data_IF_463895967192
#
_entry.id   IF_463895967192
#
_cell.length_a   1.000
_cell.length_b   1.000
_cell.length_c   1.000
_cell.angle_alpha   90.00
_cell.angle_beta   90.00
_cell.angle_gamma   90.00
#
_symmetry.space_group_name_H-M   'P 1'
#
loop_
_entity.id
_entity.type
_entity.pdbx_description
1 polymer ?
#
# COMPACT_ATOMS: atom_id res chain seq x y z
N UNK A 1 -8.54 5.46 28.83
CA UNK A 1 -10.00 5.90 28.12
C UNK A 1 -9.84 4.74 27.31
N UNK A 2 -11.28 4.75 26.47
CA UNK A 2 -11.08 3.85 24.94
C UNK A 2 -10.89 4.52 23.89
N UNK A 3 -10.17 4.01 22.92
CA UNK A 3 -9.64 4.46 21.75
C UNK A 3 -10.86 4.79 21.12
N UNK A 4 -10.76 6.41 21.03
CA UNK A 4 -12.24 7.03 20.02
C UNK A 4 -11.94 6.50 18.78
N UNK A 5 -13.06 6.34 17.91
CA UNK A 5 -13.35 5.67 16.56
C UNK A 5 -13.26 6.85 15.58
N UNK A 6 -12.48 6.83 14.63
CA UNK A 6 -11.91 8.18 13.86
C UNK A 6 -13.27 8.77 13.10
N UNK A 7 -13.47 9.49 12.58
CA UNK A 7 -14.91 10.41 12.89
C UNK A 7 -14.16 11.46 11.49
N UNK A 8 -14.76 11.38 10.19
CA UNK A 8 -13.27 11.96 9.20
C UNK A 8 -14.41 13.78 9.04
N UNK A 9 -14.01 14.35 8.91
CA UNK A 9 -14.66 15.72 8.64
C UNK A 9 -15.26 15.97 7.48
N UNK A 10 -16.43 16.62 7.22
CA UNK A 10 -17.25 16.21 6.23
C UNK A 10 -17.04 17.58 5.48
N UNK A 11 -16.92 17.92 4.63
CA UNK A 11 -16.89 19.60 4.15
C UNK A 11 -18.04 20.54 3.85
N UNK A 12 -18.12 21.32 4.24
CA UNK A 12 -19.66 22.14 4.33
C UNK A 12 -20.41 21.57 5.72
N UNK A 13 -20.04 20.35 6.42
CA UNK A 13 -20.52 19.72 7.62
C UNK A 13 -20.80 20.64 8.58
N UNK A 14 -21.71 20.43 9.92
CA UNK A 14 -21.48 21.30 11.05
C UNK A 14 -20.56 20.02 12.25
N UNK A 15 -19.30 20.98 12.86
CA UNK A 15 -18.67 19.78 13.24
C UNK A 15 -19.80 19.07 14.45
N UNK A 16 -19.28 17.34 14.20
CA UNK A 16 -19.89 16.62 14.89
C UNK A 16 -19.18 16.09 16.46
N UNK A 17 -19.96 16.11 17.48
CA UNK A 17 -19.11 15.23 18.75
C UNK A 17 -18.25 14.31 18.60
N UNK A 18 -18.50 13.00 18.18
CA UNK A 18 -17.64 12.22 17.65
C UNK A 18 -16.21 13.00 16.93
N UNK A 19 -16.40 13.82 15.73
CA UNK A 19 -15.02 14.24 15.34
C UNK A 19 -14.64 15.57 16.46
N UNK A 20 -15.19 16.39 17.25
CA UNK A 20 -14.32 16.74 18.52
C UNK A 20 -13.57 15.64 19.26
N UNK A 21 -14.51 14.76 19.99
CA UNK A 21 -13.78 13.29 21.05
C UNK A 21 -12.60 12.73 20.41
N UNK A 22 -13.09 12.44 19.44
CA UNK A 22 -11.95 11.96 19.25
C UNK A 22 -10.29 12.37 19.02
N UNK A 23 -9.83 13.73 19.47
CA UNK A 23 -9.16 14.42 19.78
C UNK A 23 -8.69 14.43 21.21
N UNK A 24 -10.11 14.01 22.09
CA UNK A 24 -9.80 13.63 23.47
C UNK A 24 -8.73 12.62 23.68
N UNK A 25 -8.86 11.75 23.06
CA UNK A 25 -8.02 9.96 23.34
C UNK A 25 -6.57 10.06 22.51
N UNK A 26 -6.26 9.03 22.83
CA UNK A 26 -4.88 8.35 22.28
C UNK A 26 -5.72 7.20 21.14
N UNK A 27 -5.21 7.66 19.36
CA UNK A 27 -4.75 6.53 19.07
C UNK A 27 -4.31 5.83 18.64
N UNK A 28 -4.24 4.54 18.43
CA UNK A 28 -3.59 3.11 17.38
C UNK A 28 -2.76 3.81 16.63
N UNK A 29 -0.94 3.98 16.96
CA UNK A 29 -0.10 4.29 16.03
C UNK A 29 0.69 3.89 16.06
N UNK A 30 0.83 3.18 14.65
CA UNK A 30 1.77 1.69 14.04
C UNK A 30 2.96 2.66 13.29
N UNK A 31 4.44 2.18 14.13
CA UNK A 31 5.25 2.84 13.03
C UNK A 31 5.83 1.72 12.55
N UNK A 32 6.16 2.05 11.17
CA UNK A 32 6.76 0.93 10.29
C UNK A 32 8.17 1.40 9.70
N UNK A 33 9.09 0.88 9.51
CA UNK A 33 10.33 0.68 9.70
C UNK A 33 10.64 0.49 7.86
N UNK A 34 12.06 0.72 7.65
CA UNK A 34 12.66 -0.47 6.46
C UNK A 34 12.04 -1.81 6.42
N UNK A 35 13.01 -2.45 7.71
CA UNK A 35 12.73 -3.48 8.04
C UNK A 35 12.96 -4.53 6.84
N UNK A 36 13.04 -5.59 7.29
CA UNK A 36 13.81 -6.86 6.26
C UNK A 36 12.89 -7.38 5.52
N UNK A 37 13.19 -8.03 4.09
CA UNK A 37 12.55 -8.47 2.98
C UNK A 37 11.98 -9.89 4.29
N UNK A 38 10.85 -10.40 3.82
CA UNK A 38 10.17 -11.65 4.05
C UNK A 38 9.50 -11.98 2.92
N UNK A 39 9.53 -11.56 2.06
CA UNK A 39 8.98 -11.81 0.73
C UNK A 39 9.37 -10.91 -0.74
N UNK A 40 10.26 -11.62 -1.86
CA UNK A 40 10.55 -11.01 -2.81
C UNK A 40 9.99 -11.20 -4.10
N UNK A 41 9.08 -10.93 -4.95
CA UNK A 41 8.97 -10.94 -6.07
C UNK A 41 9.85 -10.48 -7.04
N UNK A 42 9.39 -10.42 -8.21
CA UNK A 42 10.13 -10.21 -9.29
C UNK A 42 10.52 -8.10 -9.18
N UNK A 43 12.00 -8.39 -9.21
CA UNK A 43 12.65 -6.50 -9.00
C UNK A 43 13.39 -6.32 -10.13
N UNK A 44 13.10 -6.96 -11.68
CA UNK A 44 13.72 -6.65 -12.77
C UNK A 44 12.71 -5.77 -13.69
N UNK A 45 13.24 -5.11 -14.63
CA UNK A 45 12.86 -4.08 -15.45
C UNK A 45 10.95 -4.67 -16.08
N UNK A 46 10.41 -3.63 -15.88
CA UNK A 46 8.61 -4.36 -16.40
C UNK A 46 8.94 -4.77 -17.69
N UNK A 47 8.52 -5.94 -17.96
CA UNK A 47 8.07 -5.59 -19.52
C UNK A 47 6.46 -5.80 -19.98
N UNK A 48 5.21 -5.61 -19.03
CA UNK A 48 3.98 -5.66 -18.96
C UNK A 48 3.81 -4.56 -17.98
N UNK A 49 2.07 -4.49 -18.12
CA UNK A 49 1.33 -3.95 -16.98
C UNK A 49 -0.12 -4.30 -16.57
N UNK A 50 -0.80 -4.15 -15.97
CA UNK A 50 -1.92 -4.86 -15.48
C UNK A 50 -2.37 -3.43 -15.18
N UNK A 51 -3.64 -2.69 -16.16
CA UNK A 51 -4.56 -1.91 -15.09
C UNK A 51 -5.79 -2.05 -13.49
N UNK A 52 -5.57 -1.65 -12.91
CA UNK A 52 -6.85 -1.50 -11.78
C UNK A 52 -8.25 -1.57 -12.45
N UNK A 53 -8.37 -1.05 -13.43
CA UNK A 53 -10.11 -1.18 -14.75
C UNK A 53 -11.09 -2.46 -14.61
N UNK A 54 -11.77 -2.69 -13.86
CA UNK A 54 -12.49 -3.82 -13.86
C UNK A 54 -12.10 -5.86 -13.86
N UNK A 55 -10.60 -4.95 -12.95
CA UNK A 55 -9.90 -5.99 -12.72
C UNK A 55 -9.01 -6.22 -10.91
N UNK A 56 -9.47 -7.23 -10.58
CA UNK A 56 -8.62 -7.32 -9.30
C UNK A 56 -7.29 -8.17 -9.64
N UNK A 57 -6.39 -7.87 -9.17
CA UNK A 57 -4.93 -8.49 -9.10
C UNK A 57 -4.71 -9.30 -7.87
N UNK A 58 -4.02 -10.02 -7.72
CA UNK A 58 -3.83 -11.28 -6.98
C UNK A 58 -2.56 -11.70 -7.10
N UNK A 59 -1.23 -11.20 -6.30
CA UNK A 59 -0.10 -11.83 -6.16
C UNK A 59 -0.04 -12.57 -5.11
N UNK A 60 0.54 -13.99 -5.11
CA UNK A 60 1.32 -14.63 -4.37
C UNK A 60 2.12 -14.52 -4.13
N UNK A 61 2.51 -14.45 -2.10
CA UNK A 61 4.06 -14.61 -2.01
C UNK A 61 4.28 -15.52 -0.96
N UNK A 62 4.90 -16.38 -1.02
CA UNK A 62 5.39 -17.46 0.33
C UNK A 62 6.25 -16.34 1.37
N UNK A 63 5.53 -16.50 2.71
CA UNK A 63 6.32 -15.92 3.94
C UNK A 63 7.71 -16.62 4.06
N UNK A 64 8.85 -16.26 3.91
CA UNK A 64 9.70 -17.18 4.17
C UNK A 64 10.34 -17.18 5.53
N UNK A 65 10.41 -16.05 6.29
CA UNK A 65 10.69 -16.00 7.70
C UNK A 65 9.53 -15.24 8.36
N UNK A 66 9.83 -14.81 9.65
CA UNK A 66 8.46 -14.50 10.73
C UNK A 66 7.21 -15.04 10.95
N UNK A 67 6.14 -13.99 11.38
CA UNK A 67 5.00 -14.26 11.51
C UNK A 67 4.02 -13.09 11.65
N UNK A 68 4.74 -11.62 11.01
CA UNK A 68 4.62 -10.63 10.64
C UNK A 68 4.92 -10.55 8.94
N UNK A 69 3.91 -9.17 8.53
CA UNK A 69 3.87 -8.14 7.69
C UNK A 69 4.13 -6.82 8.00
N UNK A 70 4.58 -6.30 7.41
CA UNK A 70 4.77 -4.52 8.09
C UNK A 70 4.23 -3.67 6.86
N UNK A 71 5.10 -4.44 5.77
CA UNK A 71 4.78 -3.29 4.58
C UNK A 71 4.90 -4.07 3.20
N UNK A 72 4.20 -3.90 2.23
CA UNK A 72 4.31 -4.10 0.87
C UNK A 72 4.73 -2.99 -0.13
N UNK A 73 5.46 -3.20 -0.91
CA UNK A 73 5.75 -2.03 -1.56
C UNK A 73 5.40 -2.75 -3.36
N UNK A 74 5.32 -1.78 -4.10
CA UNK A 74 4.56 -2.05 -5.28
C UNK A 74 5.16 -0.96 -6.17
N UNK A 75 5.34 -1.96 -7.64
CA UNK A 75 5.57 -0.73 -8.65
C UNK A 75 4.17 -0.28 -8.97
N UNK A 76 3.98 0.86 -9.18
CA UNK A 76 3.21 1.58 -9.38
C UNK A 76 2.97 2.24 -10.33
N UNK A 77 1.97 3.14 -11.31
CA UNK A 77 2.35 4.03 -12.24
C UNK A 77 0.71 4.38 -12.44
N UNK A 78 0.34 5.73 -12.76
CA UNK A 78 -0.75 6.20 -13.37
C UNK A 78 -1.14 6.41 -14.84
N UNK A 79 -2.33 5.90 -15.29
CA UNK A 79 -3.09 6.00 -16.48
C UNK A 79 -4.02 7.38 -16.52
N UNK A 80 -4.00 8.12 -17.21
CA UNK A 80 -4.97 9.34 -17.09
C UNK A 80 -4.66 10.03 -15.78
N UNK A 81 -5.57 10.34 -15.27
CA UNK A 81 -5.85 11.06 -13.51
C UNK A 81 -5.30 10.10 -12.38
N UNK A 82 -5.13 8.37 -13.20
CA UNK A 82 -5.23 7.38 -12.01
C UNK A 82 -6.59 7.07 -11.14
N UNK A 83 -6.45 6.12 -10.21
CA UNK A 83 -7.51 6.03 -9.47
C UNK A 83 -7.20 5.17 -8.56
N UNK A 84 -8.05 5.52 -7.18
CA UNK A 84 -7.98 4.79 -5.93
C UNK A 84 -7.79 3.36 -6.12
N UNK A 85 -7.03 2.83 -5.36
CA UNK A 85 -7.53 1.91 -5.42
C UNK A 85 -6.91 0.66 -3.94
N UNK A 86 -8.06 -0.21 -3.98
CA UNK A 86 -7.97 -0.58 -2.25
C UNK A 86 -6.41 -2.03 -2.10
N UNK A 87 -6.34 -1.89 -1.25
CA UNK A 87 -4.84 -3.20 -1.65
C UNK A 87 -4.54 -3.77 -0.04
N UNK A 88 -4.69 -4.76 -0.54
CA UNK A 88 -4.94 -6.15 0.73
C UNK A 88 -3.97 -7.09 1.10
N UNK A 89 -3.84 -7.55 2.19
CA UNK A 89 -3.61 -9.30 2.30
C UNK A 89 -4.70 -9.86 2.51
N UNK A 90 -4.40 -11.27 1.88
CA UNK A 90 -5.46 -11.93 2.40
C UNK A 90 -4.71 -13.14 2.65
N UNK A 91 -5.39 -14.50 2.96
CA UNK A 91 -4.60 -15.63 3.11
C UNK A 91 -5.33 -16.60 1.77
N UNK A 92 -3.97 -17.75 2.09
CA UNK A 92 -4.53 -18.97 0.52
C UNK A 92 -5.86 -19.40 1.35
N UNK A 93 -6.48 -19.36 0.03
CA UNK A 93 -7.53 -20.73 0.03
C UNK A 93 -7.41 -21.41 -1.65
N UNK A 94 -7.23 -22.53 -1.13
CA UNK A 94 -6.72 -23.98 -2.32
C UNK A 94 -5.94 -22.97 -3.33
N UNK A 95 -5.19 -22.58 -2.96
CA UNK A 95 -4.23 -21.78 -4.11
C UNK A 95 -4.66 -20.56 -4.93
N UNK A 96 -5.77 -19.73 -4.23
CA UNK A 96 -6.53 -18.49 -4.69
C UNK A 96 -6.45 -17.34 -3.26
N UNK A 97 -6.50 -16.01 -3.47
CA UNK A 97 -6.77 -15.56 -2.46
C UNK A 97 -7.84 -15.81 -1.48
N UNK A 98 -8.53 -15.37 -0.42
CA UNK A 98 -9.48 -15.90 0.77
C UNK A 98 -10.40 -15.01 0.58
N UNK A 99 -11.85 -14.73 0.69
CA UNK A 99 -12.79 -13.45 0.78
C UNK A 99 -12.54 -12.71 1.92
N UNK A 100 -11.83 -12.83 3.17
CA UNK A 100 -11.81 -12.18 4.12
C UNK A 100 -10.32 -11.30 3.93
N UNK A 101 -9.95 -9.96 4.33
CA UNK A 101 -8.42 -9.53 4.37
C UNK A 101 -7.94 -9.57 5.68
N UNK A 102 -6.71 -9.98 5.52
CA UNK A 102 -6.22 -9.92 7.04
C UNK A 102 -5.25 -8.65 7.38
N UNK A 103 -5.19 -7.46 6.14
CA UNK A 103 -5.10 -6.56 6.15
C UNK A 103 -5.45 -5.56 4.96
N UNK A 104 -5.96 -4.05 5.30
CA UNK A 104 -6.49 -3.57 4.03
C UNK A 104 -5.83 -2.08 4.14
N UNK A 105 -5.58 -1.35 2.97
CA UNK A 105 -5.05 0.29 2.75
C UNK A 105 -5.75 0.46 1.53
N UNK A 106 -6.06 1.82 1.05
CA UNK A 106 -6.20 2.84 0.03
C UNK A 106 -4.90 3.04 -0.86
N UNK A 107 -4.56 2.84 -1.18
CA UNK A 107 -3.92 3.93 -2.31
C UNK A 107 -4.05 4.52 -3.32
N UNK A 108 -3.83 6.01 -2.59
CA UNK A 108 -4.34 6.77 -3.30
C UNK A 108 -3.94 7.25 -4.48
N UNK A 109 -4.54 8.13 -5.68
CA UNK A 109 -3.58 8.24 -7.33
C UNK A 109 -3.00 9.28 -6.85
N UNK A 110 -2.85 10.05 -5.98
CA UNK A 110 -2.26 11.39 -5.47
C UNK A 110 -0.93 10.64 -5.37
N UNK A 111 -0.51 9.71 -5.03
CA UNK A 111 0.76 8.77 -4.47
C UNK A 111 1.09 8.66 -5.34
N UNK A 112 0.94 8.29 -6.81
CA UNK A 112 1.64 7.84 -7.64
C UNK A 112 1.67 8.39 -8.79
N UNK A 113 0.87 9.44 -8.91
CA UNK A 113 1.20 10.68 -9.78
C UNK A 113 2.42 11.23 -10.33
N UNK A 114 2.51 11.45 -11.73
CA UNK A 114 3.84 11.31 -12.54
C UNK A 114 4.25 10.28 -13.30
N UNK A 115 5.37 10.04 -13.00
CA UNK A 115 6.20 8.63 -13.14
C UNK A 115 6.14 7.54 -12.43
N UNK A 116 6.44 6.27 -13.08
CA UNK A 116 6.08 4.92 -12.43
C UNK A 116 7.11 4.78 -11.60
N UNK A 117 6.84 4.45 -10.25
CA UNK A 117 7.79 4.22 -9.16
C UNK A 117 7.30 3.20 -7.86
N UNK A 118 8.09 2.74 -7.23
CA UNK A 118 7.57 2.16 -5.79
C UNK A 118 7.50 2.88 -4.62
N UNK A 119 5.77 1.97 -4.75
CA UNK A 119 5.00 2.76 -3.58
C UNK A 119 5.02 2.12 -2.32
N UNK A 120 5.39 2.70 -0.80
CA UNK A 120 5.48 1.50 0.05
C UNK A 120 4.32 2.00 0.94
N UNK A 121 3.44 0.95 1.24
CA UNK A 121 2.05 0.50 2.24
C UNK A 121 1.99 0.27 3.01
N UNK A 122 2.17 0.29 4.00
CA UNK A 122 1.76 0.19 5.54
C UNK A 122 0.65 -0.65 5.94
N UNK A 123 0.78 -2.29 4.82
CA UNK A 123 -0.14 -2.93 5.48
C UNK A 123 0.12 -3.70 5.88
N UNK A 124 -0.08 -4.06 7.21
CA UNK A 124 0.48 -4.74 8.62
C UNK A 124 -0.38 -5.91 8.73
N UNK A 125 0.04 -7.15 8.95
CA UNK A 125 -0.54 -8.25 9.20
C UNK A 125 0.40 -8.99 10.46
N UNK A 126 -0.18 -9.51 11.63
CA UNK A 126 0.38 -10.02 12.04
C UNK A 126 -0.38 -11.70 12.77
N UNK A 127 0.12 -12.72 13.12
CA UNK A 127 0.17 -14.48 13.44
C UNK A 127 0.19 -14.70 12.35
N UNK A 128 0.76 -14.46 11.14
CA UNK A 128 1.13 -15.38 10.01
C UNK A 128 2.02 -16.66 10.29
N UNK A 129 1.51 -17.77 9.52
CA UNK A 129 2.74 -18.55 9.60
C UNK A 129 3.88 -18.72 8.51
N UNK A 130 5.03 -18.88 9.21
CA UNK A 130 6.56 -18.96 8.47
C UNK A 130 5.91 -20.49 7.06
N UNK A 131 6.47 -20.19 5.85
CA UNK A 131 6.28 -20.88 4.91
C UNK A 131 5.08 -21.09 4.45
N UNK A 132 3.47 -20.26 4.80
CA UNK A 132 2.67 -20.56 4.01
C UNK A 132 2.32 -19.18 2.62
N UNK A 133 1.66 -19.88 2.43
CA UNK A 133 1.50 -18.59 0.80
C UNK A 133 0.45 -17.64 1.36
N UNK A 134 0.73 -16.62 1.14
CA UNK A 134 -0.37 -15.56 1.17
C UNK A 134 -0.62 -14.40 -0.31
N UNK A 135 -1.73 -13.46 -0.17
CA UNK A 135 -1.71 -12.61 -1.47
C UNK A 135 -1.62 -11.40 -1.23
N UNK A 136 -1.40 -10.57 -1.86
CA UNK A 136 -1.45 -8.75 -1.94
C UNK A 136 -2.92 -9.27 -2.91
N UNK A 137 -3.81 -8.82 -2.17
CA UNK A 137 -4.66 -8.29 -3.86
C UNK A 137 -5.14 -6.66 -3.71
N UNK A 138 -4.99 -6.28 -4.97
CA UNK A 138 -5.67 -5.15 -5.48
C UNK A 138 -7.03 -4.91 -6.27
N UNK A 139 -7.71 -4.20 -5.52
CA UNK A 139 -9.22 -4.19 -6.45
C UNK A 139 -9.53 -3.65 -7.45
N UNK A 140 -10.53 -4.18 -8.46
CA UNK A 140 -11.16 -3.27 -9.20
C UNK A 140 -11.34 -2.14 -8.79
N UNK A 141 -10.92 -0.86 -9.86
CA UNK A 141 -11.32 0.51 -9.67
C UNK A 141 -10.69 1.18 -11.06
N UNK A 142 -11.25 2.42 -10.86
CA UNK A 142 -11.15 3.38 -11.98
C UNK A 142 -11.50 2.66 -13.05
N UNK A 143 -11.51 3.60 -14.87
CA UNK A 143 -12.32 3.73 -16.12
C UNK A 143 -10.87 2.88 -17.36
N UNK A 144 -11.68 3.28 -18.18
CA UNK A 144 -10.79 2.60 -19.62
C UNK A 144 -9.36 3.38 -19.74
N UNK A 145 -9.83 4.87 -19.10
CA UNK A 145 -8.82 6.22 -19.18
C UNK A 145 -7.77 6.41 -18.10
N UNK A 146 -8.80 6.34 -16.54
CA UNK A 146 -7.93 6.92 -15.64
C UNK A 146 -7.80 5.55 -14.77
N UNK A 147 -6.71 4.83 -14.57
CA UNK A 147 -6.50 3.61 -13.98
C UNK A 147 -5.33 3.46 -13.45
N UNK A 148 -5.18 3.15 -12.19
CA UNK A 148 -3.24 2.26 -11.49
C UNK A 148 -3.13 1.32 -12.71
N UNK A 149 -1.79 1.36 -12.92
CA UNK A 149 -1.55 0.15 -13.82
C UNK A 149 -0.27 -0.54 -12.78
N UNK A 150 -0.05 -1.79 -12.57
CA UNK A 150 0.61 -2.39 -12.11
C UNK A 150 1.96 -2.66 -12.55
N UNK A 151 2.77 -2.38 -11.93
CA UNK A 151 4.15 -2.91 -13.15
C UNK A 151 4.55 -4.67 -12.92
N UNK A 152 4.68 -5.61 -14.18
CA UNK A 152 4.51 -6.46 -14.00
C UNK A 152 5.88 -7.08 -15.17
N UNK A 153 6.47 -8.84 -15.01
CA UNK A 153 7.22 -8.78 -15.64
C UNK A 153 7.39 -10.22 -15.56
N UNK A 154 7.84 -11.01 -16.50
CA UNK A 154 7.41 -12.15 -16.94
C UNK A 154 7.48 -13.41 -16.40
N UNK A 155 7.08 -15.13 -16.92
CA UNK A 155 7.17 -16.18 -16.04
C UNK A 155 7.93 -16.63 -15.06
N UNK A 156 7.80 -15.96 -14.14
CA UNK A 156 7.77 -16.50 -12.97
C UNK A 156 7.10 -17.00 -11.79
N UNK A 157 7.42 -18.52 -11.50
CA UNK A 157 6.11 -18.74 -10.10
C UNK A 157 6.97 -17.80 -8.76
N UNK A 158 5.65 -17.52 -8.03
CA UNK A 158 4.41 -18.16 -8.30
C UNK A 158 3.57 -16.70 -8.94
N UNK A 159 2.38 -17.02 -10.17
CA UNK A 159 2.20 -16.53 -10.84
C UNK A 159 1.19 -15.20 -10.31
N UNK A 160 1.02 -14.25 -10.87
CA UNK A 160 -0.05 -13.23 -10.85
C UNK A 160 -1.63 -14.13 -11.31
N UNK A 161 -2.62 -13.79 -10.44
CA UNK A 161 -4.16 -14.31 -10.79
C UNK A 161 -5.05 -12.92 -11.21
N UNK A 162 -5.57 -12.93 -11.81
CA UNK A 162 -6.65 -11.66 -11.77
C UNK A 162 -8.29 -12.23 -12.05
N UNK A 163 -9.56 -11.31 -11.53
CA UNK A 163 -10.27 -11.81 -11.41
C UNK A 163 -11.27 -10.27 -11.96
N UNK A 164 -12.75 -10.83 -12.59
CA UNK A 164 -13.22 -9.27 -12.69
C UNK A 164 -14.13 -9.04 -11.57
N UNK A 165 -14.10 -10.12 -10.57
CA UNK A 165 -15.54 -10.35 -9.57
C UNK A 165 -14.92 -10.16 -8.03
N UNK A 166 -13.70 -10.20 -8.16
CA UNK A 166 -12.89 -10.93 -6.79
C UNK A 166 -13.15 -12.22 -6.17
N UNK A 167 -13.26 -13.09 -6.63
CA UNK A 167 -14.30 -14.74 -5.97
C UNK A 167 -13.51 -15.32 -7.48
N UNK A 168 -13.54 -14.90 -8.56
CA UNK A 168 -13.10 -16.33 -9.70
C UNK A 168 -11.77 -15.90 -10.06
N UNK A 169 -10.58 -16.75 -9.76
CA UNK A 169 -9.43 -16.06 -10.36
C UNK A 169 -8.77 -16.92 -11.54
N UNK A 170 -7.97 -16.46 -12.41
CA UNK A 170 -7.50 -17.14 -13.56
C UNK A 170 -6.22 -17.08 -13.44
N UNK A 171 -5.53 -17.68 -13.67
CA UNK A 171 -3.87 -17.39 -13.67
C UNK A 171 -3.03 -16.83 -15.07
N UNK A 172 -2.36 -15.61 -14.41
CA UNK A 172 -1.44 -15.16 -15.98
C UNK A 172 -0.31 -15.53 -15.99
N UNK A 173 0.53 -15.67 -16.81
CA UNK A 173 2.26 -15.83 -16.86
C UNK A 173 2.67 -14.91 -16.90
N UNK A 174 2.55 -14.05 -15.96
CA UNK A 174 3.68 -12.80 -15.31
C UNK A 174 3.54 -12.98 -14.05
N UNK A 175 4.68 -12.15 -13.31
CA UNK A 175 4.45 -11.50 -11.54
C UNK A 175 4.37 -10.10 -11.84
N UNK A 176 3.76 -9.80 -10.45
CA UNK A 176 3.39 -8.49 -10.32
C UNK A 176 4.78 -7.96 -9.47
N UNK A 177 5.29 -6.97 -10.05
CA UNK A 177 6.61 -5.88 -9.36
C UNK A 177 6.64 -5.98 -7.83
N UNK A 178 6.97 -6.61 -6.73
CA UNK A 178 6.74 -6.42 -5.43
C UNK A 178 7.37 -6.81 -4.31
N UNK A 179 7.48 -6.55 -3.21
CA UNK A 179 8.43 -6.81 -1.70
C UNK A 179 7.70 -6.43 -0.73
N UNK A 180 7.71 -7.25 0.20
CA UNK A 180 6.98 -7.57 1.32
C UNK A 180 8.10 -7.91 2.53
N UNK A 181 8.24 -6.83 3.06
CA UNK A 181 8.76 -6.51 4.69
C UNK A 181 8.04 -6.63 5.94
N UNK A 182 8.90 -6.78 7.12
CA UNK A 182 8.40 -6.68 8.42
C UNK A 182 10.17 -6.61 9.18
N UNK A 183 10.27 -5.82 10.25
CA UNK A 183 10.77 -5.86 11.38
C UNK A 183 10.74 -4.39 11.79
N UNK A 184 11.76 -3.88 12.75
CA UNK A 184 11.46 -2.51 13.24
C UNK A 184 13.32 -1.85 13.12
N UNK A 185 13.98 -1.97 12.07
CA UNK A 185 15.34 -1.96 11.59
C UNK A 185 15.04 -0.79 10.46
N UNK A 186 15.62 0.09 10.30
CA UNK A 186 16.33 1.05 9.33
C UNK A 186 15.69 2.62 9.81
N UNK A 187 15.40 3.08 8.53
CA UNK A 187 14.46 4.19 8.54
C UNK A 187 12.98 4.24 8.77
N UNK A 188 12.62 4.97 9.04
CA UNK A 188 10.77 5.27 9.53
C UNK A 188 10.16 5.52 8.44
N UNK A 189 9.75 5.10 7.32
CA UNK A 189 8.64 4.69 6.08
C UNK A 189 7.86 4.75 6.06
N UNK A 190 7.18 4.77 7.35
CA UNK A 190 5.25 4.79 7.46
C UNK A 190 5.00 4.86 9.17
N UNK A 191 3.90 5.71 9.20
CA UNK A 191 3.14 5.50 10.12
C UNK A 191 1.82 5.51 10.31
N UNK A 192 1.01 4.01 10.70
CA UNK A 192 -0.32 4.16 10.29
C UNK A 192 -1.16 4.12 11.50
N UNK A 193 -2.25 5.07 11.43
CA UNK A 193 -3.08 5.06 12.43
C UNK A 193 -4.61 4.51 12.38
N UNK A 194 -5.32 4.04 13.26
CA UNK A 194 -6.59 3.96 13.59
C UNK A 194 -6.91 2.79 12.22
N UNK A 195 -6.08 1.57 12.28
CA UNK A 195 -5.73 0.50 11.38
C UNK A 195 -5.98 0.99 9.48
N UNK A 196 -5.55 2.15 9.84
CA UNK A 196 -4.72 2.02 8.13
C UNK A 196 -6.24 2.89 7.35
N UNK A 197 -6.80 3.70 8.37
CA UNK A 197 -7.54 4.74 8.10
C UNK A 197 -7.48 6.22 7.77
N UNK A 198 -5.74 5.92 8.71
CA UNK A 198 -4.47 7.14 8.45
C UNK A 198 -3.44 6.99 8.45
N UNK A 199 -2.81 7.43 7.13
CA UNK A 199 -0.84 6.53 7.35
C UNK A 199 -0.30 8.13 6.74
N UNK A 200 1.06 7.89 6.96
CA UNK A 200 1.72 8.87 6.24
C UNK A 200 3.08 8.37 5.93
N UNK A 201 3.20 8.00 4.29
CA UNK A 201 4.11 7.81 4.03
C UNK A 201 5.42 8.27 3.90
N UNK A 202 7.03 8.09 4.61
CA UNK A 202 8.24 9.05 3.87
C UNK A 202 9.01 8.43 3.43
N UNK A 203 9.20 9.21 2.32
CA UNK A 203 10.49 8.66 1.30
C UNK A 203 11.23 9.73 1.44
N UNK A 204 13.07 8.57 1.39
CA UNK A 204 14.39 9.23 1.72
C UNK A 204 14.99 8.86 0.47
N UNK A 205 16.02 10.11 -0.04
CA UNK A 205 16.75 9.87 -1.17
C UNK A 205 18.07 8.98 -0.65
N UNK A 206 19.00 8.09 -1.62
CA UNK A 206 19.98 6.95 -1.22
C UNK A 206 21.33 7.52 -0.32
N UNK A 207 21.13 9.01 0.11
CA UNK A 207 21.88 9.70 1.39
C UNK A 207 21.03 9.17 2.80
N UNK A 208 19.25 9.19 2.64
CA UNK A 208 18.84 8.89 4.01
C UNK A 208 18.27 10.00 4.25
N UNK A 209 18.42 11.34 3.13
CA UNK A 209 17.93 12.78 3.64
C UNK A 209 16.12 12.48 2.87
N UNK A 210 15.49 12.83 3.80
CA UNK A 210 13.71 12.98 3.85
C UNK A 210 13.23 13.84 2.56
N UNK A 211 12.92 12.99 1.32
CA UNK A 211 12.70 13.94 0.04
C UNK A 211 10.80 13.96 -0.09
N UNK A 212 10.21 13.11 0.52
CA UNK A 212 8.60 13.48 0.49
C UNK A 212 7.71 12.84 1.73
N UNK A 213 6.49 13.61 1.94
CA UNK A 213 5.82 13.56 2.63
C UNK A 213 4.48 13.41 2.16
N UNK A 214 3.55 11.90 2.11
CA UNK A 214 2.79 11.89 1.74
C UNK A 214 1.60 11.49 3.18
N UNK A 215 0.70 12.37 2.97
CA UNK A 215 -0.34 11.61 4.34
C UNK A 215 -1.76 11.75 3.38
N UNK A 216 -2.24 10.34 3.91
CA UNK A 216 -3.65 10.13 3.70
C UNK A 216 -4.63 9.80 4.86
N UNK A 217 -5.89 10.74 4.94
CA UNK A 217 -6.81 11.11 5.76
C UNK A 217 -7.96 11.03 5.35
N UNK A 218 -8.24 9.84 4.75
CA UNK A 218 -9.57 9.88 3.69
C UNK A 218 -9.24 10.55 2.49
N UNK A 219 -10.24 11.74 2.80
CA UNK A 219 -10.74 12.64 1.74
C UNK A 219 -9.27 13.70 1.30
N UNK A 220 -8.90 13.66 2.92
CA UNK A 220 -7.60 14.69 2.92
C UNK A 220 -6.07 13.97 2.58
N UNK A 221 -5.77 14.11 1.25
CA UNK A 221 -4.42 13.77 0.67
C UNK A 221 -3.39 14.93 0.65
N UNK A 222 -2.18 14.52 0.85
CA UNK A 222 -1.86 15.35 0.67
C UNK A 222 -0.17 14.72 0.13
N UNK A 223 0.98 15.47 -1.13
CA UNK A 223 2.49 15.00 -1.12
C UNK A 223 2.76 16.26 -1.05
N UNK A 224 3.64 16.21 -0.24
CA UNK A 224 5.04 17.78 -0.05
C UNK A 224 6.15 16.85 -0.71
N UNK A 225 7.02 17.48 -1.42
CA UNK A 225 8.65 17.55 -1.90
C UNK A 225 9.32 18.09 -0.69
N UNK A 226 9.84 17.55 -0.63
CA UNK A 226 11.20 18.69 0.73
C UNK A 226 12.13 18.75 -0.15
N UNK A 227 12.66 19.93 -0.35
CA UNK A 227 14.06 20.21 -1.18
C UNK A 227 15.36 20.84 -0.15
N UNK A 228 16.04 20.41 -0.27
CA UNK A 228 17.41 20.97 0.95
C UNK A 228 18.82 21.51 0.03
N UNK A 229 19.17 22.48 0.13
CA UNK A 229 20.67 23.29 0.50
C UNK A 229 21.78 22.98 1.52
N UNK A 230 22.60 22.23 1.66
CA UNK A 230 23.46 21.57 2.20
C UNK A 230 23.10 21.01 3.78
N UNK A 231 22.13 20.20 3.63
CA UNK A 231 21.56 19.59 4.33
C UNK A 231 20.40 20.65 5.28
N UNK A 232 19.82 21.91 4.77
CA UNK A 232 19.02 22.80 5.63
C UNK A 232 18.07 22.31 4.54
N UNK A 233 16.44 22.36 5.27
CA UNK A 233 15.20 22.26 4.60
C UNK A 233 14.90 23.85 3.80
N UNK A 234 15.28 23.82 2.73
CA UNK A 234 15.07 25.11 1.91
C UNK A 234 13.66 25.80 1.16
N UNK A 235 12.62 24.48 0.51
CA UNK A 235 11.66 24.56 0.21
C UNK A 235 10.77 23.42 0.38
N UNK A 236 9.51 23.43 0.56
CA UNK A 236 8.21 22.69 0.58
C UNK A 236 7.33 22.95 -0.96
N UNK A 237 7.15 21.95 -1.76
CA UNK A 237 5.91 21.76 -2.69
C UNK A 237 4.97 20.82 -2.57
#
# INVERSE_FOLDING_TARGET
>A
MPTPTWAPAVAGGQAAADQLNQLLGTHPTQLVYEGSAVATGNTVAQASQYGSNGQYLAQPFVLATGTAVDRVRLWVADAGAGADVTVSLRANNAGNPSAASLASIVLPTEFVSGTARWVDLPLRASGLTNGATYWIVTTAAGDATNRALFGASGAAAPVLKTSTNGTTWGATATQLLHRVFAGATGLLVAASEDSGARWTELTYDGTGTLTDVREYVGVFRNTRTLTYSSGILTGVS
#
